data_IF_058902978031
#
_entry.id   IF_058902978031
#
_cell.length_a   1.000
_cell.length_b   1.000
_cell.length_c   1.000
_cell.angle_alpha   90.00
_cell.angle_beta   90.00
_cell.angle_gamma   90.00
#
_symmetry.space_group_name_H-M   'P 1'
#
loop_
_entity.id
_entity.type
_entity.pdbx_description
1 polymer ?
#
# COMPACT_ATOMS: atom_id res chain seq x y z
N UNK A 1 86.97 8.96 10.28
CA UNK A 1 87.34 8.49 11.39
C UNK A 1 86.13 8.34 12.09
N UNK A 2 85.65 7.18 13.03
CA UNK A 2 84.91 6.46 13.80
C UNK A 2 83.32 7.10 13.87
N UNK A 3 82.52 6.17 13.69
CA UNK A 3 81.11 6.37 14.34
C UNK A 3 81.62 6.57 15.68
N UNK A 4 80.56 7.38 16.51
CA UNK A 4 79.94 6.91 17.95
C UNK A 4 78.14 7.88 18.08
N UNK A 5 77.78 6.95 18.46
CA UNK A 5 76.17 6.66 19.85
C UNK A 5 75.42 6.95 18.43
N UNK A 6 74.73 6.01 18.05
CA UNK A 6 73.66 5.23 18.40
C UNK A 6 72.66 5.56 20.08
N UNK A 7 71.71 5.98 19.88
CA UNK A 7 70.43 5.61 20.94
C UNK A 7 70.17 7.52 21.22
N UNK A 8 68.70 7.57 20.49
CA UNK A 8 67.25 8.59 20.94
C UNK A 8 66.81 7.39 20.62
N UNK A 9 65.07 7.39 21.74
CA UNK A 9 64.49 6.39 21.41
C UNK A 9 63.58 6.47 20.22
N UNK A 10 63.39 5.39 19.87
CA UNK A 10 62.06 5.05 19.01
C UNK A 10 60.78 5.61 20.04
N UNK A 11 59.85 6.37 20.39
CA UNK A 11 58.17 6.87 20.21
C UNK A 11 57.49 7.26 19.71
N UNK A 12 57.44 7.40 18.30
CA UNK A 12 56.64 7.71 17.71
C UNK A 12 55.90 7.03 17.00
N UNK A 13 54.77 6.31 18.08
CA UNK A 13 53.97 5.14 17.74
C UNK A 13 52.24 6.36 17.26
N UNK A 14 52.34 5.93 15.99
CA UNK A 14 50.84 6.54 15.85
C UNK A 14 49.74 6.55 16.02
N UNK A 15 49.56 7.40 16.96
CA UNK A 15 48.32 8.30 18.10
C UNK A 15 47.62 8.93 16.14
N UNK A 16 47.00 7.20 15.50
CA UNK A 16 45.67 7.88 15.05
C UNK A 16 44.74 7.84 15.89
N UNK A 17 44.31 8.96 16.15
CA UNK A 17 43.08 9.03 16.93
C UNK A 17 41.80 8.43 16.39
N UNK A 18 41.46 7.62 17.77
CA UNK A 18 40.32 7.06 18.30
C UNK A 18 39.07 7.87 17.58
N UNK A 19 38.80 8.86 17.19
CA UNK A 19 37.75 9.84 17.37
C UNK A 19 37.25 9.95 15.50
N UNK A 20 38.00 8.97 14.64
CA UNK A 20 37.61 9.09 13.25
C UNK A 20 36.34 7.72 12.84
N UNK A 21 36.32 6.76 13.60
CA UNK A 21 35.98 5.50 13.72
C UNK A 21 34.65 5.62 13.97
N UNK A 22 34.35 6.60 14.88
CA UNK A 22 32.86 6.52 15.45
C UNK A 22 31.65 7.29 14.15
N UNK A 23 32.15 7.89 13.20
CA UNK A 23 30.87 8.76 12.48
C UNK A 23 30.69 7.60 11.90
N UNK A 24 31.31 6.65 11.00
CA UNK A 24 30.31 5.41 10.53
C UNK A 24 29.21 5.18 11.21
N UNK A 25 28.94 4.48 11.56
CA UNK A 25 28.10 3.73 12.88
C UNK A 25 27.07 4.29 13.12
N UNK A 26 26.91 5.77 12.69
CA UNK A 26 25.77 6.93 13.48
C UNK A 26 24.42 6.62 12.22
N UNK A 27 24.89 6.79 10.94
CA UNK A 27 24.56 6.84 9.54
C UNK A 27 23.37 5.55 9.18
N UNK A 28 23.82 4.10 10.09
CA UNK A 28 22.64 2.84 10.04
C UNK A 28 21.50 3.03 10.44
N UNK A 29 21.64 3.27 11.39
CA UNK A 29 20.18 3.14 12.54
C UNK A 29 19.17 3.88 11.94
N UNK A 30 19.15 5.03 11.27
CA UNK A 30 18.30 5.63 10.72
C UNK A 30 17.54 5.28 9.39
N UNK A 31 18.60 4.41 8.87
CA UNK A 31 17.99 3.07 7.58
C UNK A 31 17.02 1.81 8.72
N UNK A 32 17.48 1.56 9.42
CA UNK A 32 16.91 0.44 9.80
C UNK A 32 15.14 1.05 10.60
N UNK A 33 15.33 1.89 11.39
CA UNK A 33 14.06 2.41 12.09
C UNK A 33 13.74 3.66 11.03
N UNK A 34 13.01 3.61 10.04
CA UNK A 34 12.61 3.84 8.84
C UNK A 34 11.93 5.71 9.32
N UNK A 35 12.04 6.97 8.84
CA UNK A 35 11.97 7.99 9.58
C UNK A 35 10.22 8.65 9.89
N UNK A 36 10.12 8.80 10.72
CA UNK A 36 8.86 9.12 11.76
C UNK A 36 7.54 10.00 10.50
N UNK A 37 6.54 9.11 10.25
CA UNK A 37 5.81 9.07 9.44
C UNK A 37 4.71 10.48 10.03
N UNK A 38 4.73 11.46 8.80
CA UNK A 38 3.62 12.98 8.71
C UNK A 38 2.28 12.23 8.88
N UNK A 39 2.11 12.87 9.60
CA UNK A 39 0.18 12.62 9.77
C UNK A 39 -0.57 13.81 8.87
N UNK A 40 -1.40 12.94 7.59
CA UNK A 40 -2.52 13.84 6.78
C UNK A 40 -3.35 14.32 7.62
N UNK A 41 -3.48 15.33 7.34
CA UNK A 41 -5.55 15.72 7.66
C UNK A 41 -6.39 14.87 6.86
N UNK A 42 -6.84 13.60 6.45
CA UNK A 42 -7.44 12.29 5.45
C UNK A 42 -9.02 13.06 5.72
N UNK A 43 -9.64 13.18 4.78
CA UNK A 43 -11.43 13.64 5.57
C UNK A 43 -12.24 12.49 6.57
N UNK A 44 -11.29 11.17 6.54
CA UNK A 44 -12.39 10.13 7.25
C UNK A 44 -11.64 10.24 8.53
N UNK A 45 -10.51 10.86 8.90
CA UNK A 45 -9.90 10.62 10.22
C UNK A 45 -10.73 10.95 11.65
N UNK A 46 -11.95 11.43 11.80
CA UNK A 46 -11.81 12.33 13.07
C UNK A 46 -13.71 11.17 13.33
N UNK A 47 -13.98 11.44 14.65
CA UNK A 47 -14.95 10.72 15.20
C UNK A 47 -16.65 11.11 14.72
N UNK A 48 -16.62 12.13 14.53
CA UNK A 48 -18.19 13.50 14.74
C UNK A 48 -17.78 14.02 13.39
N UNK A 49 -17.60 14.39 12.50
CA UNK A 49 -17.24 16.20 11.77
C UNK A 49 -18.49 15.65 10.65
N UNK A 50 -19.08 16.59 10.31
CA UNK A 50 -20.32 16.36 9.08
C UNK A 50 -19.35 16.21 7.34
N UNK A 51 -18.11 16.23 7.46
CA UNK A 51 -17.13 16.12 6.11
C UNK A 51 -16.41 14.81 6.50
N UNK A 52 -16.33 14.25 7.29
CA UNK A 52 -15.43 12.91 7.95
C UNK A 52 -16.24 11.83 8.24
N UNK A 53 -17.62 11.88 8.02
CA UNK A 53 -18.20 10.29 8.29
C UNK A 53 -18.16 9.36 7.27
N UNK A 54 -18.12 9.74 5.97
CA UNK A 54 -18.01 8.78 4.94
C UNK A 54 -16.76 8.99 3.93
N UNK A 55 -16.11 7.93 3.12
CA UNK A 55 -15.21 8.27 2.31
C UNK A 55 -15.56 9.30 1.45
N UNK A 56 -14.76 9.38 0.84
CA UNK A 56 -15.58 10.56 -0.65
C UNK A 56 -15.66 9.66 -1.67
N UNK A 57 -16.67 9.31 -1.66
CA UNK A 57 -17.03 8.24 -3.22
C UNK A 57 -16.35 8.67 -4.71
N UNK A 58 -16.25 10.12 -4.64
CA UNK A 58 -15.91 10.34 -5.72
C UNK A 58 -14.64 10.62 -6.04
N UNK A 59 -13.67 10.40 -5.14
CA UNK A 59 -12.13 9.96 -4.53
C UNK A 59 -11.92 8.19 -4.53
N UNK A 60 -12.47 7.50 -4.09
CA UNK A 60 -12.80 6.05 -4.36
C UNK A 60 -12.98 5.54 -5.75
N UNK A 61 -13.97 6.36 -6.65
CA UNK A 61 -14.36 6.24 -7.93
C UNK A 61 -12.63 6.26 -8.26
N UNK A 62 -12.31 7.68 -8.39
CA UNK A 62 -11.15 8.11 -9.11
C UNK A 62 -9.61 7.27 -8.50
N UNK A 63 -9.29 6.69 -7.48
CA UNK A 63 -8.63 5.79 -6.91
C UNK A 63 -8.78 4.50 -7.74
N UNK A 64 -10.06 4.23 -7.88
CA UNK A 64 -10.27 2.39 -8.25
C UNK A 64 -9.68 2.70 -9.81
N UNK A 65 -9.95 3.64 -10.49
CA UNK A 65 -9.68 3.96 -11.62
C UNK A 65 -8.19 4.08 -11.66
N UNK A 66 -7.05 4.62 -11.13
CA UNK A 66 -5.93 4.58 -11.12
C UNK A 66 -5.14 3.24 -10.66
N UNK A 67 -5.89 2.25 -9.55
CA UNK A 67 -5.39 1.24 -9.67
C UNK A 67 -5.49 0.04 -10.29
N UNK A 68 -6.91 0.00 -11.43
CA UNK A 68 -7.09 -0.89 -12.54
C UNK A 68 -6.26 -0.20 -13.70
N UNK A 69 -5.86 1.16 -13.76
CA UNK A 69 -4.73 1.29 -14.91
C UNK A 69 -2.89 1.21 -14.32
N UNK A 70 -2.93 1.28 -13.63
CA UNK A 70 -1.60 1.41 -12.59
C UNK A 70 -0.86 0.15 -11.93
N UNK A 71 -1.67 -0.05 -10.83
CA UNK A 71 -1.64 -1.02 -9.60
C UNK A 71 -1.97 -2.22 -10.17
N UNK A 72 -3.22 -2.77 -10.59
CA UNK A 72 -3.61 -3.65 -11.34
C UNK A 72 -2.63 -4.80 -11.98
N UNK A 73 -1.50 -4.23 -13.05
CA UNK A 73 -0.73 -5.48 -13.74
C UNK A 73 0.73 -5.75 -12.49
N UNK A 74 0.25 -5.79 -11.43
CA UNK A 74 1.68 -5.90 -10.39
C UNK A 74 1.26 -6.41 -8.76
N UNK A 75 0.13 -5.57 -8.59
CA UNK A 75 -0.60 -5.75 -7.32
C UNK A 75 -1.84 -6.32 -7.33
N UNK A 76 -2.21 -7.57 -6.67
CA UNK A 76 -3.59 -8.27 -6.44
C UNK A 76 -3.90 -7.37 -5.34
N UNK A 77 -5.64 -7.42 -5.72
CA UNK A 77 -6.44 -7.48 -4.21
C UNK A 77 -7.65 -8.82 -4.47
N UNK A 78 -7.07 -9.46 -3.43
CA UNK A 78 -7.98 -11.08 -4.15
C UNK A 78 -9.40 -10.71 -2.75
N UNK A 79 -9.54 -9.69 -2.26
CA UNK A 79 -10.95 -10.21 -1.26
C UNK A 79 -11.83 -9.21 -1.76
N UNK A 80 -11.09 -8.42 -3.02
CA UNK A 80 -12.26 -7.36 -3.51
C UNK A 80 -13.05 -8.21 -4.50
N UNK A 81 -14.59 -8.18 -4.74
CA UNK A 81 -15.28 -8.58 -5.88
C UNK A 81 -15.57 -7.15 -5.96
N UNK A 82 -16.11 -7.49 -7.68
CA UNK A 82 -16.68 -5.94 -8.02
C UNK A 82 -17.97 -5.80 -7.56
N UNK A 83 -18.76 -6.76 -7.43
CA UNK A 83 -19.93 -6.34 -6.34
C UNK A 83 -19.80 -5.13 -5.73
N UNK A 84 -18.34 -5.10 -4.72
CA UNK A 84 -18.09 -3.89 -3.72
C UNK A 84 -18.54 -2.59 -4.48
N UNK A 85 -17.96 -2.48 -5.50
CA UNK A 85 -17.92 -1.38 -6.32
C UNK A 85 -19.14 -0.98 -6.76
N UNK A 86 -19.87 -1.53 -7.11
CA UNK A 86 -21.65 -1.20 -7.28
C UNK A 86 -22.49 -0.85 -6.20
N UNK A 87 -21.90 -0.87 -4.93
CA UNK A 87 -22.40 0.00 -3.65
C UNK A 87 -22.27 1.44 -3.13
N UNK A 88 -20.86 1.62 -4.01
CA UNK A 88 -19.95 2.94 -3.55
C UNK A 88 -19.50 3.56 -4.62
N UNK A 89 -19.66 3.09 -5.83
CA UNK A 89 -18.65 4.39 -6.84
C UNK A 89 -19.40 3.92 -7.93
N UNK A 90 -19.78 2.79 -8.25
CA UNK A 90 -20.26 2.35 -9.79
C UNK A 90 -21.75 2.27 -10.02
N UNK A 91 -22.33 2.95 -11.25
CA UNK A 91 -23.46 2.16 -11.58
C UNK A 91 -23.51 0.32 -11.80
N UNK A 92 -24.55 -0.10 -11.58
CA UNK A 92 -24.74 -1.99 -12.11
C UNK A 92 -24.11 -2.01 -13.42
N UNK A 93 -24.41 -1.34 -14.06
CA UNK A 93 -24.28 -1.49 -15.63
C UNK A 93 -22.56 -1.24 -15.96
N UNK A 94 -21.98 -0.04 -15.27
CA UNK A 94 -20.47 0.00 -15.73
C UNK A 94 -20.22 -0.63 -14.86
N UNK A 95 -20.57 -1.53 -13.84
CA UNK A 95 -19.73 -2.60 -13.18
C UNK A 95 -19.69 -3.54 -14.00
N UNK A 96 -20.69 -4.51 -14.33
CA UNK A 96 -21.19 -5.35 -15.29
C UNK A 96 -20.14 -4.99 -16.53
N UNK A 97 -19.68 -3.81 -17.13
CA UNK A 97 -19.26 -3.41 -18.47
C UNK A 97 -17.33 -4.27 -17.54
N UNK A 98 -17.05 -3.30 -16.50
CA UNK A 98 -15.97 -3.39 -16.42
C UNK A 98 -15.47 -5.04 -16.02
N UNK A 99 -16.24 -5.25 -15.45
CA UNK A 99 -16.27 -6.91 -15.11
C UNK A 99 -16.53 -7.92 -16.22
N UNK A 100 -16.73 -7.04 -17.51
CA UNK A 100 -17.21 -7.92 -18.27
C UNK A 100 -15.87 -7.63 -19.25
N UNK A 101 -14.65 -7.15 -19.46
CA UNK A 101 -13.63 -6.80 -19.90
C UNK A 101 -12.54 -7.65 -19.83
N UNK A 102 -12.36 -8.51 -18.73
CA UNK A 102 -11.58 -9.07 -18.33
C UNK A 102 -11.98 -10.87 -18.34
N UNK A 103 -11.54 -11.47 -18.94
CA UNK A 103 -11.90 -12.81 -19.36
C UNK A 103 -11.28 -13.63 -18.47
N UNK A 104 -12.21 -14.96 -17.62
CA UNK A 104 -11.62 -15.70 -17.14
C UNK A 104 -11.38 -17.21 -17.73
N UNK A 105 -10.70 -18.25 -17.26
CA UNK A 105 -11.08 -19.17 -17.57
C UNK A 105 -12.60 -20.20 -16.57
N UNK A 106 -13.55 -20.17 -17.47
CA UNK A 106 -14.70 -21.15 -16.06
C UNK A 106 -14.73 -22.13 -16.47
N UNK A 107 -15.87 -23.00 -15.42
CA UNK A 107 -15.28 -24.59 -15.31
C UNK A 107 -15.59 -25.46 -17.15
N UNK A 108 -15.79 -26.50 -17.03
CA UNK A 108 -15.94 -27.24 -18.11
C UNK A 108 -16.81 -27.30 -18.69
N UNK A 109 -16.77 -26.94 -20.09
CA UNK A 109 -18.12 -27.39 -21.04
C UNK A 109 -18.56 -28.64 -21.41
N UNK A 110 -19.62 -28.62 -22.19
CA UNK A 110 -20.71 -30.30 -22.45
C UNK A 110 -19.42 -31.03 -23.15
N UNK A 111 -18.39 -30.56 -23.69
CA UNK A 111 -17.54 -31.22 -24.52
C UNK A 111 -16.26 -31.76 -23.47
N UNK A 112 -16.60 -31.15 -22.04
CA UNK A 112 -15.17 -31.41 -21.41
C UNK A 112 -13.50 -30.71 -21.21
N UNK A 113 -13.89 -29.42 -21.67
CA UNK A 113 -13.09 -28.38 -22.34
C UNK A 113 -13.17 -27.17 -21.63
N UNK A 114 -12.41 -26.81 -21.24
CA UNK A 114 -12.07 -25.06 -20.30
C UNK A 114 -12.50 -24.34 -21.40
N UNK A 115 -13.41 -23.11 -21.00
CA UNK A 115 -13.69 -22.60 -21.41
C UNK A 115 -13.30 -20.76 -21.00
N UNK A 116 -13.04 -19.68 -22.22
CA UNK A 116 -13.51 -18.46 -21.14
C UNK A 116 -14.79 -17.78 -21.43
N UNK A 117 -14.72 -17.01 -20.40
CA UNK A 117 -15.88 -16.39 -20.32
C UNK A 117 -15.63 -14.71 -19.76
N UNK A 118 -15.75 -14.16 -20.22
CA UNK A 118 -16.45 -12.82 -19.59
C UNK A 118 -16.95 -12.37 -17.92
N UNK A 119 -15.97 -11.96 -16.90
CA UNK A 119 -15.87 -12.48 -15.62
C UNK A 119 -17.79 -11.60 -15.20
N UNK A 120 -18.37 -12.34 -13.97
CA UNK A 120 -19.75 -11.84 -13.51
C UNK A 120 -19.25 -10.62 -12.52
N UNK A 121 -20.28 -10.25 -11.78
CA UNK A 121 -19.89 -9.14 -11.22
C UNK A 121 -19.43 -9.72 -9.20
N UNK A 122 -19.94 -10.89 -9.35
CA UNK A 122 -19.73 -11.86 -8.19
C UNK A 122 -17.77 -11.99 -8.34
N UNK A 123 -17.18 -11.74 -9.30
CA UNK A 123 -15.80 -12.83 -8.92
C UNK A 123 -14.71 -11.33 -8.84
N UNK A 124 -13.78 -12.27 -8.02
CA UNK A 124 -13.21 -11.31 -6.96
C UNK A 124 -11.59 -10.10 -8.30
N UNK A 125 -11.76 -9.60 -8.07
CA UNK A 125 -10.18 -9.16 -9.13
C UNK A 125 -8.92 -9.87 -9.37
N UNK A 126 -8.57 -10.11 -10.92
CA UNK A 126 -7.78 -11.27 -10.98
C UNK A 126 -6.40 -11.14 -10.37
N UNK A 127 -5.68 -11.63 -10.49
CA UNK A 127 -4.52 -12.45 -9.97
C UNK A 127 -3.58 -11.96 -10.86
N UNK A 128 -2.59 -10.79 -10.73
CA UNK A 128 -2.05 -10.55 -12.27
C UNK A 128 -0.64 -11.43 -12.53
N UNK A 129 -0.80 -12.74 -11.42
CA UNK A 129 0.37 -13.74 -11.61
C UNK A 129 -0.37 -14.82 -11.72
N UNK A 130 0.52 -15.92 -12.52
CA UNK A 130 -0.23 -17.37 -11.94
C UNK A 130 0.16 -18.04 -10.81
N UNK A 131 1.81 -17.62 -10.05
CA UNK A 131 1.87 -17.93 -8.76
C UNK A 131 2.51 -17.23 -8.45
N UNK A 132 2.82 -16.88 -6.75
CA UNK A 132 3.72 -16.33 -6.16
C UNK A 132 5.63 -16.74 -6.42
N UNK A 133 5.38 -17.82 -6.97
CA UNK A 133 7.02 -17.36 -8.26
C UNK A 133 7.18 -16.80 -9.04
N UNK A 134 6.23 -16.41 -10.01
CA UNK A 134 6.01 -15.91 -10.74
C UNK A 134 6.28 -14.36 -10.81
N UNK A 135 5.36 -14.23 -9.51
CA UNK A 135 5.34 -12.78 -9.37
C UNK A 135 6.91 -12.11 -8.44
N UNK A 136 7.72 -13.14 -7.67
CA UNK A 136 8.87 -12.74 -7.59
C UNK A 136 9.76 -12.74 -9.26
N UNK A 137 9.91 -13.72 -9.38
CA UNK A 137 10.30 -13.71 -10.90
C UNK A 137 10.29 -12.16 -12.03
N UNK A 138 9.39 -11.57 -12.36
CA UNK A 138 8.41 -10.79 -12.77
C UNK A 138 9.27 -9.44 -11.74
N UNK A 139 9.23 -9.41 -10.79
CA UNK A 139 9.35 -8.45 -9.72
C UNK A 139 11.03 -8.18 -8.97
N UNK A 140 12.10 -9.16 -9.69
CA UNK A 140 13.16 -8.90 -9.82
C UNK A 140 13.58 -10.06 -8.03
N UNK A 141 12.86 -10.60 -7.40
CA UNK A 141 13.00 -11.00 -5.95
C UNK A 141 12.57 -10.85 -5.16
N UNK A 142 11.33 -10.02 -5.86
CA UNK A 142 10.47 -8.78 -4.67
C UNK A 142 9.25 -9.33 -4.91
N UNK A 143 8.53 -10.10 -3.78
CA UNK A 143 6.70 -10.41 -3.90
C UNK A 143 6.13 -8.89 -3.19
N UNK A 144 5.07 -8.73 -4.20
CA UNK A 144 4.64 -7.70 -3.70
C UNK A 144 3.23 -8.42 -2.62
N UNK A 145 2.93 -8.06 -1.49
CA UNK A 145 1.54 -8.38 -0.85
C UNK A 145 0.45 -7.88 -1.32
N UNK A 146 -0.81 -9.17 -1.14
CA UNK A 146 -1.84 -8.52 -1.37
C UNK A 146 -2.56 -7.21 -0.18
N UNK A 147 -3.22 -6.03 -1.45
CA UNK A 147 -2.54 -4.40 -0.93
C UNK A 147 -4.57 -4.52 0.12
N UNK A 148 -5.11 -5.50 0.07
CA UNK A 148 -6.30 -5.36 1.12
C UNK A 148 -5.54 -6.06 2.51
N UNK A 149 -4.49 -6.28 2.62
CA UNK A 149 -4.06 -7.27 3.77
C UNK A 149 -3.47 -6.01 4.44
N UNK A 150 -2.93 -4.81 3.69
CA UNK A 150 -2.50 -3.74 4.18
C UNK A 150 -2.71 -3.41 5.11
N UNK A 151 -2.43 -3.29 6.53
CA UNK A 151 -3.10 -2.72 7.98
C UNK A 151 -3.43 -1.45 7.56
N UNK A 152 -4.38 -0.68 8.07
CA UNK A 152 -4.63 0.42 8.24
C UNK A 152 -3.28 1.64 8.42
N UNK A 153 -2.65 1.26 9.61
CA UNK A 153 -1.47 2.35 9.76
C UNK A 153 -0.50 2.21 8.50
N UNK A 154 -0.08 1.00 7.55
CA UNK A 154 0.92 1.18 6.49
C UNK A 154 0.40 2.12 5.53
N UNK A 155 -0.86 1.76 4.68
CA UNK A 155 -1.36 2.21 3.76
C UNK A 155 -1.70 3.71 3.38
N UNK A 156 -2.06 4.24 5.13
CA UNK A 156 -2.11 5.78 4.73
C UNK A 156 -1.25 6.68 4.53
N UNK A 157 0.47 6.60 4.88
CA UNK A 157 1.28 7.45 4.79
C UNK A 157 2.98 6.78 4.52
N UNK A 158 3.23 7.16 3.23
CA UNK A 158 4.89 6.97 3.27
C UNK A 158 5.51 8.10 2.37
N UNK A 159 4.44 9.22 2.24
CA UNK A 159 5.18 10.45 1.41
C UNK A 159 5.79 11.81 1.70
N UNK A 160 7.04 11.91 1.68
CA UNK A 160 7.09 13.26 2.49
C UNK A 160 6.40 14.54 2.10
N UNK A 161 6.47 15.12 3.67
CA UNK A 161 6.16 16.65 4.02
C UNK A 161 6.40 17.66 2.85
N UNK A 162 7.13 17.58 2.10
CA UNK A 162 7.48 18.15 0.50
C UNK A 162 7.14 18.31 -0.33
N UNK A 163 6.31 16.96 -1.02
CA UNK A 163 5.33 16.94 -1.82
C UNK A 163 3.71 17.22 -1.84
N UNK A 164 3.67 18.09 -2.35
CA UNK A 164 1.87 18.47 -1.93
C UNK A 164 1.40 17.25 -3.11
N UNK A 165 0.61 16.70 -2.29
CA UNK A 165 0.12 14.75 -2.59
C UNK A 165 -0.72 15.35 -4.01
N UNK A 166 0.55 14.31 -4.98
CA UNK A 166 -0.20 14.00 -6.42
C UNK A 166 -1.85 13.69 -6.05
N UNK A 167 -2.77 14.55 -6.40
CA UNK A 167 -4.09 14.28 -6.96
C UNK A 167 -4.42 12.51 -6.75
N UNK A 168 -3.94 12.09 -7.47
CA UNK A 168 -3.92 10.50 -7.80
C UNK A 168 -3.53 9.66 -6.86
N UNK A 169 -2.52 9.95 -5.86
CA UNK A 169 -2.04 9.65 -4.88
C UNK A 169 -3.39 9.46 -3.55
N UNK A 170 -3.82 10.34 -3.77
CA UNK A 170 -5.10 10.90 -2.68
C UNK A 170 -6.22 10.07 -2.96
N UNK A 171 -6.55 9.51 -4.60
CA UNK A 171 -7.92 8.96 -4.88
C UNK A 171 -7.12 7.38 -4.12
N UNK A 172 -6.16 6.70 -4.45
CA UNK A 172 -5.79 5.59 -4.54
C UNK A 172 -5.78 5.36 -2.73
N UNK A 173 -4.78 6.01 -2.03
CA UNK A 173 -5.12 5.58 -0.96
C UNK A 173 -6.29 5.46 -0.03
N UNK A 174 -7.08 6.86 -0.43
CA UNK A 174 -8.81 6.73 -0.12
C UNK A 174 -9.34 4.93 -0.31
N UNK A 175 -9.56 4.66 -1.76
CA UNK A 175 -10.17 3.70 -2.50
C UNK A 175 -9.18 2.58 -1.79
N UNK A 176 -7.88 2.35 -1.39
CA UNK A 176 -7.36 1.45 -0.42
C UNK A 176 -7.85 1.43 0.91
N UNK A 177 -8.12 2.38 1.51
CA UNK A 177 -8.66 1.83 2.75
C UNK A 177 -9.53 1.98 3.02
N UNK A 178 -10.60 1.90 1.76
CA UNK A 178 -12.24 1.74 1.73
C UNK A 178 -12.07 -0.11 1.92
N UNK A 179 -11.56 -0.14 0.56
CA UNK A 179 -11.34 -1.47 0.10
C UNK A 179 -11.01 -2.25 1.99
N UNK A 180 -10.35 -2.24 2.81
CA UNK A 180 -9.52 -2.75 4.23
C UNK A 180 -10.91 -2.25 4.83
N UNK A 181 -11.43 -1.65 4.51
CA UNK A 181 -12.31 -1.49 5.75
C UNK A 181 -13.88 -0.64 4.70
N UNK A 182 -14.69 -1.51 4.13
CA UNK A 182 -16.02 -0.86 3.99
C UNK A 182 -17.30 -1.02 4.97
N UNK A 183 -16.87 -1.06 5.99
CA UNK A 183 -17.62 -1.11 6.90
C UNK A 183 -17.59 0.23 7.63
N UNK A 184 -16.59 1.03 7.71
CA UNK A 184 -16.31 2.40 8.64
C UNK A 184 -17.77 3.37 8.61
N UNK A 185 -18.32 3.63 7.33
CA UNK A 185 -19.46 4.53 7.54
C UNK A 185 -20.63 4.22 8.38
N UNK A 186 -20.55 3.12 8.20
CA UNK A 186 -21.89 2.18 9.22
C UNK A 186 -21.50 2.00 10.46
N UNK A 187 -20.08 1.86 10.97
CA UNK A 187 -19.69 1.89 11.99
C UNK A 187 -19.85 3.05 12.93
N UNK A 188 -19.28 4.39 12.26
CA UNK A 188 -19.28 5.33 12.68
C UNK A 188 -20.74 5.98 12.94
N UNK A 189 -22.14 5.58 12.22
CA UNK A 189 -22.89 6.02 12.14
C UNK A 189 -23.59 5.14 13.39
N UNK A 190 -23.20 3.90 13.67
CA UNK A 190 -23.96 3.26 14.84
C UNK A 190 -23.02 3.75 16.16
N UNK A 191 -21.91 4.49 16.00
CA UNK A 191 -21.26 4.92 17.22
C UNK A 191 -22.00 6.35 17.68
N UNK A 192 -22.50 7.00 16.60
CA UNK A 192 -22.86 8.45 16.86
C UNK A 192 -24.18 7.88 17.50
N UNK A 193 -24.95 6.89 16.85
CA UNK A 193 -26.33 6.73 17.77
C UNK A 193 -25.93 6.15 19.32
N UNK A 194 -25.57 5.20 19.39
CA UNK A 194 -24.55 4.63 20.78
C UNK A 194 -24.14 5.04 21.76
N UNK A 195 -23.26 6.12 21.23
CA UNK A 195 -22.60 7.20 22.33
C UNK A 195 -23.39 7.65 23.32
N UNK A 196 -24.82 8.53 22.64
CA UNK A 196 -25.66 9.39 23.67
C UNK A 196 -26.52 8.22 24.62
N UNK A 197 -26.55 6.36 24.15
CA UNK A 197 -27.50 5.97 25.35
C UNK A 197 -26.00 5.09 26.62
N UNK A 198 -24.77 5.18 26.24
CA UNK A 198 -24.09 5.80 27.28
C UNK A 198 -23.43 6.45 28.19
N UNK A 199 -23.95 7.61 27.87
CA UNK A 199 -23.34 8.62 28.34
C UNK A 199 -24.54 9.59 29.63
#
# INVERSE_FOLDING_TARGET
>A
MKWKSLRVLAFLGAVIPKHLTSAIMADSDETEEGLNRPSYPWPHNGILSSDDHSHDHSSIRRGQQVYLQVCASCQSMSLVSHRYLMVVACSEEETKAMAAEIEVVDGLNDECEMFTCPRKISDRFPWPYQNEQAADLANRGAYSPDLVLLPRKRALTKLNKHFSFHPHTKDVVTFLSWCAEPEVEDRKLINIWIFPFYA
#
